data_IF_543894214876
#
_entry.id   IF_543894214876
#
_cell.length_a   1.000
_cell.length_b   1.000
_cell.length_c   1.000
_cell.angle_alpha   90.00
_cell.angle_beta   90.00
_cell.angle_gamma   90.00
#
_symmetry.space_group_name_H-M   'P 1'
#
loop_
_entity.id
_entity.type
_entity.pdbx_description
1 polymer ?
#
# COMPACT_ATOMS: atom_id res chain seq x y z
N UNK A 1 21.02 62.45 51.83
CA UNK A 1 21.94 62.40 50.56
C UNK A 1 21.98 61.48 50.09
N UNK A 2 22.53 62.01 48.55
CA UNK A 2 21.76 61.17 47.55
C UNK A 2 22.87 59.99 46.50
N UNK A 3 22.20 59.32 45.86
CA UNK A 3 22.98 58.96 44.37
C UNK A 3 24.20 58.23 44.31
N UNK A 4 23.96 56.96 43.68
CA UNK A 4 24.84 56.65 42.15
C UNK A 4 23.59 55.09 41.76
N UNK A 5 23.32 56.30 40.40
CA UNK A 5 22.91 55.24 39.86
C UNK A 5 23.86 54.42 39.07
N UNK A 6 24.23 53.05 38.51
CA UNK A 6 24.31 52.24 37.42
C UNK A 6 23.55 50.94 36.81
N UNK A 7 23.14 52.03 35.82
CA UNK A 7 22.50 50.53 34.33
C UNK A 7 23.40 50.15 34.02
N UNK A 8 22.74 48.64 34.45
CA UNK A 8 23.60 47.72 33.46
C UNK A 8 21.72 46.97 32.95
N UNK A 9 22.09 47.09 31.46
CA UNK A 9 21.13 46.30 31.13
C UNK A 9 20.85 44.68 30.51
N UNK A 10 20.14 43.62 30.65
CA UNK A 10 20.41 42.57 30.07
C UNK A 10 19.18 42.20 29.49
N UNK A 11 18.64 42.00 28.60
CA UNK A 11 17.64 41.94 27.87
C UNK A 11 16.91 40.17 27.81
N UNK A 12 15.42 40.14 27.61
CA UNK A 12 14.77 38.86 26.91
C UNK A 12 15.57 37.48 27.07
N UNK A 13 14.76 36.91 27.98
CA UNK A 13 14.75 35.43 27.70
C UNK A 13 13.12 34.85 26.94
N UNK A 14 12.91 35.13 26.18
CA UNK A 14 11.75 34.77 25.13
C UNK A 14 11.66 33.58 24.80
N UNK A 15 10.24 32.14 25.44
CA UNK A 15 10.21 31.33 24.79
C UNK A 15 10.51 30.74 23.71
N UNK A 16 10.89 29.20 24.30
CA UNK A 16 11.24 28.31 23.59
C UNK A 16 10.29 27.28 23.58
N UNK A 17 8.79 27.64 22.71
CA UNK A 17 7.86 26.70 22.37
C UNK A 17 8.58 25.74 21.28
N UNK A 18 9.15 24.61 21.36
CA UNK A 18 9.20 23.84 20.11
C UNK A 18 8.24 23.37 19.38
N UNK A 19 8.12 23.70 17.93
CA UNK A 19 7.35 23.63 16.84
C UNK A 19 7.89 22.56 16.62
N UNK A 20 7.22 21.41 17.10
CA UNK A 20 6.90 20.02 16.39
C UNK A 20 6.57 19.84 15.28
N UNK A 21 7.61 20.41 13.90
CA UNK A 21 6.58 20.08 12.79
C UNK A 21 6.87 18.60 12.25
N UNK A 22 5.29 18.23 12.40
CA UNK A 22 5.13 17.41 11.12
C UNK A 22 6.03 17.36 10.15
N UNK A 23 6.96 16.23 9.69
CA UNK A 23 7.92 16.07 8.28
C UNK A 23 6.64 15.49 7.50
N UNK A 24 6.47 16.75 6.41
CA UNK A 24 5.61 15.99 5.18
C UNK A 24 6.04 14.55 4.76
N UNK A 25 5.34 13.35 4.62
CA UNK A 25 5.49 12.37 4.18
C UNK A 25 6.52 12.26 2.57
N UNK A 26 8.02 12.56 2.68
CA UNK A 26 8.49 12.41 1.77
C UNK A 26 8.28 11.44 0.57
N UNK A 27 8.07 11.83 -0.53
CA UNK A 27 7.86 11.38 -2.00
C UNK A 27 9.18 10.46 -1.57
N UNK A 28 8.42 9.32 -1.85
CA UNK A 28 9.94 8.26 -2.25
C UNK A 28 11.17 8.79 -2.86
N UNK A 29 12.29 8.58 -2.27
CA UNK A 29 13.92 8.98 -3.00
C UNK A 29 13.53 8.15 -4.06
N UNK A 30 13.88 9.31 -5.25
CA UNK A 30 14.30 8.70 -6.49
C UNK A 30 15.11 8.43 -6.42
N UNK A 31 14.84 7.12 -6.62
CA UNK A 31 16.34 5.91 -6.30
C UNK A 31 17.16 5.91 -7.24
N UNK A 32 17.71 7.67 -7.05
CA UNK A 32 19.44 7.71 -7.57
C UNK A 32 20.34 7.23 -7.27
N UNK A 33 21.45 7.13 -8.42
CA UNK A 33 22.87 6.88 -7.72
C UNK A 33 23.40 6.90 -6.71
N UNK A 34 23.18 8.38 -5.93
CA UNK A 34 24.07 8.40 -4.47
C UNK A 34 22.56 7.80 -2.96
N UNK A 35 21.38 8.19 -3.46
CA UNK A 35 20.72 7.33 -2.20
C UNK A 35 20.90 5.59 -2.71
N UNK A 36 21.21 4.90 -3.76
CA UNK A 36 21.39 3.87 -3.83
C UNK A 36 22.90 3.40 -3.25
N UNK A 37 23.64 3.94 -3.49
CA UNK A 37 25.06 4.06 -2.93
C UNK A 37 24.84 3.83 -1.24
N UNK A 38 24.45 5.12 -0.52
CA UNK A 38 24.57 5.16 0.76
C UNK A 38 23.24 4.15 1.36
N UNK A 39 22.33 3.76 1.11
CA UNK A 39 21.62 2.16 0.96
C UNK A 39 22.60 1.13 0.96
N UNK A 40 23.13 0.96 0.27
CA UNK A 40 23.86 -0.57 0.03
C UNK A 40 25.08 -0.39 1.14
N UNK A 41 25.47 1.14 1.48
CA UNK A 41 27.26 1.47 2.00
C UNK A 41 26.44 0.80 3.78
N UNK A 42 24.94 1.37 3.98
CA UNK A 42 23.96 1.10 5.26
C UNK A 42 24.49 -0.33 5.18
N UNK A 43 23.75 -1.05 4.27
CA UNK A 43 23.14 -2.65 4.33
C UNK A 43 24.91 -3.29 4.20
N UNK A 44 25.54 -3.04 3.87
CA UNK A 44 26.64 -3.59 3.90
C UNK A 44 27.48 -3.52 5.13
N UNK A 45 27.68 -2.28 5.95
CA UNK A 45 28.44 -2.24 6.96
C UNK A 45 27.33 -2.87 8.53
N UNK A 46 26.32 -3.44 7.92
CA UNK A 46 25.88 -4.20 8.88
C UNK A 46 25.82 -5.53 9.27
N UNK A 47 27.15 -5.94 8.00
CA UNK A 47 27.26 -7.28 7.76
C UNK A 47 29.07 -7.46 8.19
N UNK A 48 29.54 -6.13 8.29
CA UNK A 48 30.83 -6.27 8.93
C UNK A 48 31.77 -6.88 10.41
N UNK A 49 30.97 -7.49 11.08
CA UNK A 49 31.38 -7.63 12.16
C UNK A 49 30.50 -9.30 11.93
N UNK A 50 30.17 -9.81 10.82
CA UNK A 50 29.44 -11.11 10.68
C UNK A 50 30.29 -11.99 10.82
N UNK A 51 32.12 -12.47 10.06
CA UNK A 51 32.61 -13.40 10.54
C UNK A 51 32.77 -13.68 12.17
N UNK A 52 33.29 -12.62 12.85
CA UNK A 52 33.07 -12.49 14.29
C UNK A 52 32.15 -13.03 14.85
N UNK A 53 30.79 -12.80 14.65
CA UNK A 53 29.44 -13.06 15.05
C UNK A 53 29.25 -14.72 14.85
N UNK A 54 29.36 -15.26 13.46
CA UNK A 54 29.55 -16.66 13.41
C UNK A 54 30.30 -17.22 14.52
N UNK A 55 31.61 -17.42 14.58
CA UNK A 55 32.20 -17.68 15.45
C UNK A 55 31.53 -17.84 17.11
N UNK A 56 31.36 -17.00 17.16
CA UNK A 56 30.36 -16.58 18.78
C UNK A 56 29.28 -17.14 18.84
N UNK A 57 28.17 -16.99 17.98
CA UNK A 57 26.88 -16.89 17.86
C UNK A 57 26.33 -17.02 16.14
N UNK A 58 26.13 -18.52 15.84
CA UNK A 58 25.92 -18.36 14.49
C UNK A 58 24.29 -18.51 14.38
N UNK A 59 23.84 -18.49 15.30
CA UNK A 59 22.49 -18.66 15.04
C UNK A 59 21.73 -16.64 14.67
N UNK A 60 22.80 -16.07 16.10
CA UNK A 60 22.47 -14.58 15.31
C UNK A 60 22.47 -13.84 14.20
N UNK A 61 24.33 -14.61 13.65
CA UNK A 61 24.87 -14.24 12.31
C UNK A 61 24.23 -14.50 11.57
N UNK A 62 23.27 -15.61 10.93
CA UNK A 62 22.34 -15.90 9.97
C UNK A 62 21.33 -15.27 10.09
N UNK A 63 20.04 -14.68 11.23
CA UNK A 63 19.45 -13.70 11.50
C UNK A 63 19.29 -12.58 10.97
N UNK A 64 20.72 -12.29 11.29
CA UNK A 64 21.16 -10.93 10.42
C UNK A 64 21.43 -10.83 8.81
N UNK A 65 22.28 -11.72 8.68
CA UNK A 65 22.34 -12.35 7.06
C UNK A 65 21.03 -12.17 6.47
N UNK A 66 20.07 -12.43 7.19
CA UNK A 66 18.52 -12.57 6.59
C UNK A 66 18.07 -11.49 6.55
N UNK A 67 18.00 -10.56 7.58
CA UNK A 67 17.27 -9.00 7.81
C UNK A 67 18.01 -8.44 6.88
N UNK A 68 19.76 -8.94 6.54
CA UNK A 68 19.88 -7.72 5.54
C UNK A 68 19.62 -8.14 4.05
N UNK A 69 19.33 -9.76 3.77
CA UNK A 69 18.93 -10.07 2.51
C UNK A 69 17.85 -9.15 2.29
N UNK A 70 16.77 -9.32 3.36
CA UNK A 70 15.19 -9.25 3.30
C UNK A 70 15.01 -7.24 2.71
N UNK A 71 16.35 -6.82 3.19
CA UNK A 71 16.53 -5.18 3.71
C UNK A 71 16.70 -5.13 1.70
N UNK A 72 17.69 -5.80 1.12
CA UNK A 72 18.08 -5.39 0.04
C UNK A 72 16.99 -5.92 -1.02
N UNK A 73 16.34 -6.83 -1.20
CA UNK A 73 14.75 -7.10 -1.55
C UNK A 73 13.91 -6.02 -1.50
N UNK A 74 13.31 -5.17 -0.33
CA UNK A 74 12.94 -4.33 0.10
C UNK A 74 13.15 -2.95 -0.81
N UNK A 75 14.58 -2.91 -0.72
CA UNK A 75 14.93 -1.94 -1.37
C UNK A 75 15.02 -1.73 -3.19
N UNK A 76 15.13 -3.10 -3.57
CA UNK A 76 15.03 -2.98 -5.15
C UNK A 76 13.57 -2.63 -5.28
N UNK A 77 12.51 -3.51 -4.41
CA UNK A 77 11.15 -3.21 -4.63
C UNK A 77 10.81 -1.83 -4.97
N UNK A 78 11.28 -1.00 -3.64
CA UNK A 78 10.95 0.17 -3.66
C UNK A 78 11.54 1.07 -4.69
N UNK A 79 12.49 0.85 -5.14
CA UNK A 79 13.05 1.32 -6.65
C UNK A 79 12.72 0.88 -7.80
N UNK A 80 11.11 -0.01 -7.91
CA UNK A 80 10.56 -0.12 -9.10
C UNK A 80 11.22 -1.27 -9.71
N UNK A 81 11.84 -2.26 -9.03
CA UNK A 81 12.45 -3.63 -9.51
C UNK A 81 11.07 -4.31 -9.61
N UNK A 82 10.82 -4.84 -10.86
CA UNK A 82 9.69 -5.67 -11.47
C UNK A 82 10.74 -7.51 -11.05
N UNK A 83 10.57 -8.58 -10.10
CA UNK A 83 10.32 -9.64 -10.44
C UNK A 83 10.23 -10.38 -11.13
N UNK A 84 10.93 -11.28 -11.45
CA UNK A 84 10.57 -12.38 -12.91
C UNK A 84 9.67 -13.12 -12.31
N UNK A 85 9.09 -13.58 -11.28
CA UNK A 85 8.14 -13.96 -10.07
C UNK A 85 6.67 -13.24 -10.04
N UNK A 86 6.91 -12.14 -10.24
CA UNK A 86 5.82 -10.93 -9.89
C UNK A 86 4.17 -11.72 -10.02
N UNK A 87 3.82 -12.18 -10.74
CA UNK A 87 2.61 -12.40 -10.92
C UNK A 87 2.35 -13.67 -10.10
N UNK A 88 2.91 -14.15 -9.65
CA UNK A 88 2.64 -15.19 -7.87
C UNK A 88 2.89 -15.02 -6.70
N UNK A 89 3.45 -13.36 -6.77
CA UNK A 89 3.59 -12.73 -5.81
C UNK A 89 2.29 -12.11 -4.91
N UNK A 90 2.26 -12.19 -3.72
CA UNK A 90 1.06 -11.49 -3.07
C UNK A 90 1.22 -10.12 -3.28
N UNK A 91 0.34 -8.99 -3.63
CA UNK A 91 0.03 -7.79 -4.08
C UNK A 91 0.61 -6.86 -3.03
N UNK A 92 -0.09 -7.35 -1.40
CA UNK A 92 0.44 -6.06 -0.30
C UNK A 92 -0.67 -5.47 -0.40
N UNK A 93 -0.31 -3.58 0.29
CA UNK A 93 -1.09 -2.96 0.20
C UNK A 93 -0.54 -1.70 -0.49
N UNK A 94 0.25 -2.10 -1.34
CA UNK A 94 0.70 -0.04 -2.02
C UNK A 94 0.03 -0.20 -3.39
N UNK A 95 -1.17 0.57 -3.46
CA UNK A 95 -2.07 0.52 -4.11
C UNK A 95 -1.42 1.20 -5.20
N UNK A 96 -0.36 2.78 -5.74
CA UNK A 96 0.13 2.87 -6.43
C UNK A 96 0.74 2.18 -7.26
N UNK A 97 1.80 0.97 -6.51
CA UNK A 97 2.43 0.26 -6.97
C UNK A 97 1.80 -1.00 -7.49
N UNK A 98 0.93 -1.53 -7.24
CA UNK A 98 -0.09 -2.81 -7.84
C UNK A 98 -0.72 -1.85 -8.86
N UNK A 99 -1.12 -0.71 -9.14
CA UNK A 99 -1.54 -0.33 -10.55
C UNK A 99 -0.48 -0.02 -11.37
N UNK A 100 0.96 0.17 -10.78
CA UNK A 100 1.58 0.46 -11.76
C UNK A 100 2.15 -1.38 -12.61
N UNK A 101 1.85 -2.32 -11.92
CA UNK A 101 2.27 -3.62 -12.03
C UNK A 101 1.52 -4.33 -13.06
N UNK A 102 0.17 -4.05 -12.72
CA UNK A 102 -0.70 -4.78 -13.41
C UNK A 102 -0.82 -4.54 -14.79
N UNK A 103 -0.13 -3.79 -15.56
CA UNK A 103 0.13 -3.96 -16.74
C UNK A 103 1.52 -5.24 -16.91
N UNK A 104 2.04 -5.89 -16.29
CA UNK A 104 2.74 -6.68 -16.68
C UNK A 104 2.16 -8.30 -16.75
N UNK A 105 0.66 -8.30 -16.08
CA UNK A 105 -0.33 -9.62 -16.34
C UNK A 105 -1.25 -9.19 -17.18
N UNK A 106 -1.77 -10.37 -17.36
CA UNK A 106 -3.16 -10.37 -18.16
C UNK A 106 -3.82 -11.46 -17.42
N UNK A 107 -5.19 -10.64 -16.72
CA UNK A 107 -6.47 -11.21 -16.67
C UNK A 107 -7.20 -12.11 -17.36
N UNK A 108 -7.19 -13.30 -16.48
CA UNK A 108 -8.55 -14.17 -16.99
C UNK A 108 -9.84 -13.93 -16.34
N UNK A 109 -10.74 -13.75 -16.81
CA UNK A 109 -12.43 -13.15 -16.28
C UNK A 109 -12.65 -14.84 -15.72
N UNK A 110 -12.34 -15.94 -16.60
CA UNK A 110 -13.00 -17.38 -15.64
C UNK A 110 -12.22 -17.61 -14.71
N UNK A 111 -10.88 -17.44 -14.60
CA UNK A 111 -10.05 -17.17 -13.08
C UNK A 111 -10.78 -16.57 -11.93
N UNK A 112 -10.79 -15.45 -12.53
CA UNK A 112 -11.78 -14.32 -11.57
C UNK A 112 -13.03 -14.79 -11.41
N UNK A 113 -13.79 -15.30 -12.23
CA UNK A 113 -15.29 -15.45 -11.43
C UNK A 113 -15.00 -16.88 -10.47
N UNK A 114 -13.56 -17.66 -10.36
CA UNK A 114 -13.35 -18.96 -9.63
C UNK A 114 -13.23 -17.86 -8.46
N UNK A 115 -11.85 -17.41 -8.80
CA UNK A 115 -11.57 -17.07 -7.41
C UNK A 115 -12.86 -15.79 -6.32
N UNK A 116 -13.73 -15.55 -7.34
CA UNK A 116 -14.62 -14.53 -6.29
C UNK A 116 -15.70 -15.78 -5.60
N UNK A 117 -15.65 -16.79 -6.71
CA UNK A 117 -16.83 -17.57 -5.67
C UNK A 117 -16.28 -18.78 -4.81
N UNK A 118 -14.84 -18.46 -4.75
CA UNK A 118 -14.15 -19.28 -3.52
C UNK A 118 -14.65 -19.25 -2.34
N UNK A 119 -14.73 -20.67 -1.80
CA UNK A 119 -14.73 -20.01 -0.03
C UNK A 119 -13.50 -19.93 0.47
N UNK A 120 -12.41 -19.59 -0.26
CA UNK A 120 -11.12 -19.30 0.13
C UNK A 120 -11.18 -17.78 0.06
N UNK A 121 -11.63 -17.02 -0.72
CA UNK A 121 -11.69 -15.45 -0.67
C UNK A 121 -13.19 -14.76 -0.07
N UNK A 122 -14.20 -15.87 -0.61
CA UNK A 122 -15.61 -15.91 -0.10
C UNK A 122 -16.17 -13.89 -0.04
N UNK A 123 -15.63 -14.16 -1.59
CA UNK A 123 -16.13 -12.60 -1.69
C UNK A 123 -17.87 -12.62 -2.30
N UNK A 124 -18.76 -13.77 -3.03
CA UNK A 124 -20.03 -13.70 -3.48
C UNK A 124 -20.94 -14.06 -1.86
N UNK A 125 -19.96 -14.23 -0.78
CA UNK A 125 -20.75 -14.47 0.57
C UNK A 125 -21.26 -13.50 1.18
N UNK A 126 -20.70 -11.91 0.85
CA UNK A 126 -21.57 -10.69 0.92
C UNK A 126 -21.81 -9.72 -0.31
N UNK A 127 -21.39 -9.92 -1.36
CA UNK A 127 -21.13 -9.42 -2.77
C UNK A 127 -21.84 -10.69 -3.95
N UNK A 128 -23.40 -10.63 -3.12
CA UNK A 128 -24.02 -11.40 -4.40
C UNK A 128 -24.85 -10.80 -5.54
N UNK A 129 -25.34 -11.14 -6.26
CA UNK A 129 -26.06 -10.82 -7.68
C UNK A 129 -27.01 -10.02 -7.62
N UNK A 130 -27.43 -9.71 -6.19
CA UNK A 130 -28.58 -8.65 -6.10
C UNK A 130 -27.82 -7.57 -4.73
N UNK A 131 -27.96 -6.65 -4.35
CA UNK A 131 -27.57 -6.00 -3.47
C UNK A 131 -28.23 -6.20 -1.99
N UNK A 132 -27.08 -6.63 -1.17
CA UNK A 132 -27.81 -7.24 0.19
C UNK A 132 -27.47 -6.46 1.12
N UNK A 133 -27.32 -6.58 2.22
CA UNK A 133 -27.10 -5.16 3.76
C UNK A 133 -25.82 -4.99 3.80
N UNK A 134 -25.11 -6.62 3.17
CA UNK A 134 -23.62 -6.25 4.10
C UNK A 134 -22.44 -5.70 2.91
N UNK A 135 -23.12 -6.01 1.49
CA UNK A 135 -22.29 -5.13 0.29
C UNK A 135 -22.94 -5.05 -0.93
N UNK A 136 -22.88 -4.05 -1.64
CA UNK A 136 -23.07 -4.17 -3.08
C UNK A 136 -23.51 -5.26 -4.12
N UNK A 137 -24.40 -5.27 -4.67
CA UNK A 137 -24.37 -6.18 -5.89
C UNK A 137 -23.31 -7.10 -6.24
N UNK A 138 -23.24 -7.61 -6.95
CA UNK A 138 -22.11 -7.92 -7.94
C UNK A 138 -22.39 -7.86 -9.44
N UNK A 139 -24.01 -8.14 -9.96
CA UNK A 139 -24.34 -7.25 -10.96
C UNK A 139 -24.01 -6.11 -11.30
N UNK A 140 -24.39 -5.80 -12.50
CA UNK A 140 -24.12 -4.09 -13.04
C UNK A 140 -22.66 -3.50 -11.94
N UNK A 141 -21.76 -4.32 -11.47
CA UNK A 141 -20.32 -3.41 -11.20
C UNK A 141 -20.05 -2.70 -11.75
N UNK A 142 -19.57 -3.12 -12.82
CA UNK A 142 -19.11 -1.66 -13.89
C UNK A 142 -20.01 -0.74 -13.96
N UNK A 143 -20.97 -0.63 -14.37
CA UNK A 143 -21.62 0.11 -14.60
C UNK A 143 -22.28 0.94 -13.47
N UNK A 144 -22.07 0.34 -12.41
CA UNK A 144 -22.21 1.58 -10.72
C UNK A 144 -20.88 2.21 -10.78
N UNK A 145 -19.63 1.26 -10.89
CA UNK A 145 -18.41 2.39 -10.65
C UNK A 145 -18.32 3.46 -11.78
N UNK A 146 -18.31 3.31 -12.96
CA UNK A 146 -18.75 4.57 -13.69
C UNK A 146 -19.87 5.35 -13.75
N UNK A 147 -20.93 5.25 -13.50
CA UNK A 147 -22.55 6.13 -13.30
C UNK A 147 -22.29 6.81 -12.01
N UNK A 148 -22.02 6.04 -11.11
CA UNK A 148 -22.55 6.35 -9.77
C UNK A 148 -21.13 6.68 -8.97
N UNK A 149 -20.13 5.67 -8.73
CA UNK A 149 -19.16 5.81 -7.96
C UNK A 149 -17.70 7.04 -7.99
N UNK A 150 -17.75 7.03 -9.15
CA UNK A 150 -17.02 7.69 -10.04
C UNK A 150 -17.19 9.13 -10.14
N UNK A 151 -18.66 9.23 -9.81
CA UNK A 151 -19.16 10.59 -9.54
C UNK A 151 -18.78 11.52 -8.53
N UNK A 152 -18.62 10.49 -7.47
CA UNK A 152 -18.15 10.78 -6.26
C UNK A 152 -17.32 12.46 -6.26
N UNK A 153 -17.80 13.21 -5.59
CA UNK A 153 -16.02 14.47 -5.75
C UNK A 153 -15.21 13.66 -4.80
N UNK A 154 -14.89 12.88 -3.62
CA UNK A 154 -14.28 12.18 -3.03
C UNK A 154 -12.86 11.25 -3.62
N UNK A 155 -13.65 10.96 -5.32
CA UNK A 155 -13.37 10.53 -6.08
C UNK A 155 -12.81 10.80 -7.37
N UNK A 156 -12.72 12.07 -7.43
CA UNK A 156 -12.33 12.82 -8.53
C UNK A 156 -11.15 12.08 -8.97
N UNK A 157 -10.85 12.14 -10.82
CA UNK A 157 -9.67 11.46 -11.07
C UNK A 157 -9.76 10.24 -10.59
N UNK A 158 -10.12 9.33 -10.13
CA UNK A 158 -10.08 8.12 -10.05
C UNK A 158 -10.70 7.12 -11.03
N UNK A 159 -9.80 6.50 -11.44
CA UNK A 159 -10.23 5.17 -12.59
C UNK A 159 -11.29 4.10 -12.18
N UNK A 160 -12.09 3.69 -12.77
CA UNK A 160 -12.77 2.01 -12.70
C UNK A 160 -11.65 1.43 -12.29
N UNK A 161 -10.13 1.17 -12.81
CA UNK A 161 -9.25 0.29 -12.27
C UNK A 161 -8.59 0.43 -10.82
N UNK A 162 -8.52 1.96 -10.55
CA UNK A 162 -7.87 2.42 -9.33
C UNK A 162 -9.20 1.89 -7.85
N UNK A 163 -10.30 2.24 -8.56
CA UNK A 163 -11.69 2.33 -7.69
C UNK A 163 -11.36 0.84 -6.76
N UNK A 164 -11.82 -0.73 -8.23
CA UNK A 164 -11.91 -1.39 -7.72
C UNK A 164 -10.46 -1.69 -6.73
N UNK A 165 -9.18 -1.84 -7.30
CA UNK A 165 -7.94 -2.21 -6.55
C UNK A 165 -8.45 -1.69 -5.24
N UNK A 166 -8.18 -0.33 -4.56
CA UNK A 166 -8.13 0.39 -4.06
C UNK A 166 -9.33 -0.59 -3.20
N UNK A 167 -10.53 -0.63 -3.35
CA UNK A 167 -11.76 -1.11 -2.65
C UNK A 167 -11.67 -2.54 -2.31
N UNK A 168 -10.50 -3.31 -2.56
CA UNK A 168 -10.52 -4.66 -2.44
C UNK A 168 -9.29 -4.97 -1.51
N UNK A 169 -8.23 -3.75 -1.84
CA UNK A 169 -6.87 -3.65 -1.14
C UNK A 169 -7.29 -2.91 0.39
N UNK A 170 -7.67 -1.58 0.52
CA UNK A 170 -7.59 -0.92 1.53
C UNK A 170 -9.37 -0.72 1.55
N UNK A 171 -10.06 -1.98 1.76
CA UNK A 171 -11.63 -1.50 1.95
C UNK A 171 -12.34 -0.27 2.52
N UNK A 172 -11.76 0.43 3.60
CA UNK A 172 -11.87 0.80 4.26
C UNK A 172 -11.50 2.76 4.14
N UNK A 173 -10.52 2.46 3.08
CA UNK A 173 -10.34 4.04 2.29
C UNK A 173 -11.57 4.55 1.97
N UNK A 174 -11.91 4.24 0.91
CA UNK A 174 -14.05 4.48 0.32
C UNK A 174 -14.75 3.37 0.89
N UNK A 175 -15.56 3.67 2.17
CA UNK A 175 -16.88 2.96 1.93
C UNK A 175 -18.28 3.66 1.46
N UNK A 176 -18.69 3.02 0.13
CA UNK A 176 -19.29 3.15 -0.28
C UNK A 176 -20.48 3.72 0.40
N UNK A 177 -21.45 4.56 -0.10
CA UNK A 177 -22.67 4.77 0.64
C UNK A 177 -23.43 3.95 0.91
N UNK A 178 -23.95 3.85 2.08
CA UNK A 178 -25.36 3.24 2.71
C UNK A 178 -24.74 1.36 2.74
N UNK A 179 -23.75 1.52 3.08
CA UNK A 179 -22.66 0.26 3.52
C UNK A 179 -21.85 0.75 4.65
N UNK A 180 -21.83 -0.52 5.80
CA UNK A 180 -20.88 -0.47 6.78
C UNK A 180 -19.42 -1.14 6.12
N UNK A 181 -18.63 -0.58 6.97
CA UNK A 181 -16.85 -1.05 7.03
C UNK A 181 -16.73 -2.41 7.36
N UNK A 182 -17.04 -3.20 6.68
CA UNK A 182 -17.13 -4.92 6.77
C UNK A 182 -16.25 -5.66 5.80
N UNK A 183 -15.72 -5.40 4.70
CA UNK A 183 -15.19 -5.62 4.50
C UNK A 183 -13.78 -6.01 4.89
N UNK A 184 -13.34 -7.53 4.99
CA UNK A 184 -12.10 -7.81 5.02
C UNK A 184 -10.70 -6.84 4.24
N UNK A 185 -10.04 -6.63 4.92
CA UNK A 185 -8.77 -5.76 4.97
C UNK A 185 -7.41 -6.22 4.83
N UNK A 186 -7.58 -7.80 4.63
CA UNK A 186 -5.98 -8.60 4.50
C UNK A 186 -5.85 -9.37 3.07
N UNK A 187 -6.88 -8.91 1.91
CA UNK A 187 -6.89 -9.07 0.48
C UNK A 187 -5.02 -8.83 -0.17
N UNK A 188 -4.57 -8.58 0.81
CA UNK A 188 -2.96 -7.69 0.12
C UNK A 188 -2.07 -9.00 0.25
N UNK A 189 -2.13 -9.95 1.18
CA UNK A 189 -1.49 -11.00 1.42
C UNK A 189 -2.18 -12.32 1.25
N UNK A 190 -3.61 -12.05 0.15
CA UNK A 190 -4.12 -13.29 0.17
C UNK A 190 -4.49 -13.47 -1.55
N UNK A 191 -4.26 -12.63 -2.01
CA UNK A 191 -4.27 -12.15 -3.18
C UNK A 191 -2.55 -11.92 -4.19
N UNK A 192 -2.61 -12.83 -5.26
CA UNK A 192 -1.26 -12.65 -5.91
C UNK A 192 -1.88 -11.42 -6.63
N UNK A 193 -0.75 -10.83 -7.39
CA UNK A 193 -0.94 -9.98 -8.79
C UNK A 193 -1.96 -10.50 -9.63
N UNK A 194 -1.58 -12.12 -10.18
CA UNK A 194 -2.02 -12.52 -11.37
C UNK A 194 -3.95 -12.78 -10.34
N UNK A 195 -3.68 -13.30 -9.44
CA UNK A 195 -5.50 -13.10 -8.82
C UNK A 195 -6.12 -11.83 -8.84
N UNK A 196 -5.69 -11.05 -8.40
CA UNK A 196 -5.87 -9.65 -8.44
C UNK A 196 -6.15 -9.29 -10.07
N UNK A 197 -5.64 -9.61 -11.16
CA UNK A 197 -5.83 -9.12 -12.38
C UNK A 197 -7.06 -9.95 -12.53
N UNK A 198 -6.82 -11.28 -12.36
CA UNK A 198 -7.95 -11.92 -12.85
C UNK A 198 -9.51 -11.61 -12.04
N UNK A 199 -9.71 -11.84 -11.04
CA UNK A 199 -10.55 -10.17 -10.55
C UNK A 199 -10.91 -9.53 -10.92
N UNK A 200 -10.18 -8.42 -10.98
CA UNK A 200 -10.73 -7.24 -12.08
C UNK A 200 -11.23 -7.03 -12.88
N UNK A 201 -10.63 -7.97 -14.07
CA UNK A 201 -11.53 -8.70 -15.78
C UNK A 201 -12.67 -9.50 -15.39
N UNK A 202 -13.06 -9.48 -14.22
CA UNK A 202 -14.11 -10.30 -13.76
C UNK A 202 -15.72 -9.54 -13.47
N UNK A 203 -14.81 -8.68 -12.42
CA UNK A 203 -15.53 -7.46 -12.06
C UNK A 203 -16.11 -6.25 -13.40
N UNK A 204 -15.34 -5.68 -13.97
CA UNK A 204 -15.35 -5.57 -15.27
C UNK A 204 -16.09 -5.77 -15.96
N UNK A 205 -16.10 -6.86 -16.62
CA UNK A 205 -17.51 -7.97 -16.84
C UNK A 205 -18.35 -7.65 -16.43
N UNK A 206 -18.75 -6.91 -15.18
CA UNK A 206 -19.79 -7.05 -14.85
C UNK A 206 -21.06 -5.59 -15.47
N UNK A 207 -21.04 -5.67 -16.24
CA UNK A 207 -21.78 -4.61 -17.10
C UNK A 207 -23.50 -4.95 -17.33
N UNK A 208 -24.03 -4.02 -16.62
CA UNK A 208 -26.08 -4.06 -16.93
C UNK A 208 -26.44 -3.07 -16.89
N UNK A 209 -27.93 -2.75 -17.58
CA UNK A 209 -28.24 -1.43 -17.66
C UNK A 209 -28.78 -1.08 -15.79
N UNK A 210 -28.20 0.10 -15.72
CA UNK A 210 -28.80 1.23 -14.60
C UNK A 210 -29.81 0.71 -13.77
N UNK A 211 -30.15 0.48 -12.74
CA UNK A 211 -31.27 0.41 -12.31
C UNK A 211 -32.19 1.81 -11.72
#
# INVERSE_FOLDING_TARGET
>A
MPIKIIIIALAAMLAGAGWLLAQPESTPPACDPAYLARRRAELTASLDVFPQAVESDSQAALERLFLVGAAYQELALECGYIPPDIATRFVGADVPRILTLLDEVSGDPLNGQLLYNSDTLACYGCHVAQAGEAAPALDGTLTRVEETRLADPALEGYTVTQYLVESIIQPGHYVTPGYNNVMPNNFGDRLTLQDLADLLIFLESQDAPSP
#
